data_IF_801340211343
#
_entry.id   IF_801340211343
#
_cell.length_a   1.000
_cell.length_b   1.000
_cell.length_c   1.000
_cell.angle_alpha   90.00
_cell.angle_beta   90.00
_cell.angle_gamma   90.00
#
_symmetry.space_group_name_H-M   'P 1'
#
loop_
_entity.id
_entity.type
_entity.pdbx_description
1 polymer ?
#
# COMPACT_ATOMS: atom_id res chain seq x y z
N UNK A 1 10.20 19.95 1.93
CA UNK A 1 9.17 19.41 2.84
C UNK A 1 9.72 18.14 3.23
N UNK A 2 9.99 17.93 4.53
CA UNK A 2 10.53 16.15 4.52
C UNK A 2 9.21 14.89 3.98
N UNK A 3 9.69 14.13 3.26
CA UNK A 3 8.96 13.11 2.77
C UNK A 3 8.04 12.55 4.50
N UNK A 4 6.68 12.68 4.28
CA UNK A 4 5.74 12.00 5.66
C UNK A 4 6.84 10.71 5.54
N UNK A 5 7.35 10.56 6.78
CA UNK A 5 7.88 8.89 7.34
C UNK A 5 6.79 8.35 7.67
N UNK A 6 6.92 7.00 7.10
CA UNK A 6 5.79 5.81 7.05
C UNK A 6 5.33 5.97 8.89
N UNK A 7 6.67 5.70 9.49
CA UNK A 7 6.34 6.05 10.71
C UNK A 7 5.80 7.06 12.01
N UNK A 8 5.62 8.27 11.14
CA UNK A 8 4.38 9.17 11.44
C UNK A 8 2.95 8.80 11.38
N UNK A 9 2.73 7.84 10.11
CA UNK A 9 1.62 7.36 9.83
C UNK A 9 0.97 6.28 10.52
N UNK A 10 1.76 5.62 11.21
CA UNK A 10 1.48 3.96 11.73
C UNK A 10 0.44 4.51 12.51
N UNK A 11 1.04 5.59 13.61
CA UNK A 11 0.22 5.46 15.22
C UNK A 11 -1.21 5.79 14.90
N UNK A 12 -1.81 6.14 13.91
CA UNK A 12 -3.31 6.23 13.49
C UNK A 12 -3.92 5.11 12.65
N UNK A 13 -3.02 3.81 12.42
CA UNK A 13 -3.30 2.97 11.65
C UNK A 13 -3.50 1.73 12.65
N UNK A 14 -5.00 1.24 11.90
CA UNK A 14 -5.33 -0.23 12.82
C UNK A 14 -5.23 -1.24 12.06
N UNK A 15 -4.08 -2.54 12.92
CA UNK A 15 -4.02 -3.64 12.51
C UNK A 15 -5.41 -4.43 12.03
N UNK A 16 -5.77 -4.97 10.83
CA UNK A 16 -6.56 -5.61 10.21
C UNK A 16 -6.14 -7.10 10.48
N UNK A 17 -6.89 -7.95 10.30
CA UNK A 17 -7.10 -8.92 10.06
C UNK A 17 -6.79 -9.51 8.67
N UNK A 18 -5.68 -10.58 8.11
CA UNK A 18 -5.27 -10.43 6.16
C UNK A 18 -4.06 -10.57 6.21
N UNK A 19 -4.14 -10.87 4.83
CA UNK A 19 -2.48 -11.36 4.41
C UNK A 19 -2.38 -10.41 3.26
N UNK A 20 -0.72 -9.44 3.36
CA UNK A 20 -0.54 -9.02 1.84
C UNK A 20 0.80 -9.78 1.89
N UNK A 21 1.19 -9.83 -0.04
CA UNK A 21 2.42 -10.45 -0.45
C UNK A 21 3.56 -9.34 -1.38
N UNK A 22 4.44 -9.87 -1.40
CA UNK A 22 5.50 -8.78 -2.22
C UNK A 22 6.03 -10.00 -3.55
N UNK A 23 5.69 -10.09 -4.62
CA UNK A 23 6.17 -10.35 -5.74
C UNK A 23 7.65 -9.87 -6.43
N UNK A 24 8.27 -10.26 -6.65
CA UNK A 24 9.35 -9.71 -7.43
C UNK A 24 9.65 -10.66 -8.65
N UNK A 25 9.55 -11.01 -10.26
CA UNK A 25 10.10 -12.13 -10.96
C UNK A 25 9.80 -13.45 -11.04
N UNK A 26 7.99 -13.10 -10.17
CA UNK A 26 7.14 -14.35 -10.23
C UNK A 26 7.56 -15.43 -8.76
N UNK A 27 8.77 -14.50 -8.06
CA UNK A 27 9.20 -15.01 -6.69
C UNK A 27 8.48 -14.22 -5.71
N UNK A 28 7.98 -15.23 -4.56
CA UNK A 28 7.88 -14.11 -3.50
C UNK A 28 8.77 -13.74 -2.64
N UNK A 29 8.63 -12.82 -2.26
CA UNK A 29 9.92 -11.90 -1.49
C UNK A 29 9.93 -12.17 -0.34
N UNK A 30 8.31 -11.52 0.20
CA UNK A 30 7.50 -11.98 1.72
C UNK A 30 6.01 -11.62 1.33
N UNK A 31 5.72 -12.40 2.78
CA UNK A 31 4.29 -12.59 3.28
C UNK A 31 4.25 -11.98 4.68
N UNK A 32 3.35 -10.96 4.74
CA UNK A 32 2.96 -10.28 6.00
C UNK A 32 1.37 -11.01 6.28
N UNK A 33 1.30 -11.53 7.39
CA UNK A 33 -0.13 -12.22 7.99
C UNK A 33 -0.73 -11.16 8.56
N UNK A 34 -0.60 -9.53 8.68
CA UNK A 34 -1.11 -8.35 8.90
C UNK A 34 -1.14 -7.46 8.54
N UNK A 35 -2.16 -6.64 7.71
CA UNK A 35 -2.38 -5.45 6.76
C UNK A 35 -2.50 -4.49 7.73
N UNK A 36 -2.11 -3.44 7.59
CA UNK A 36 -2.46 -2.25 8.82
C UNK A 36 -3.27 -1.34 7.29
N UNK A 37 -4.73 -0.91 8.26
CA UNK A 37 -5.31 -0.22 7.14
C UNK A 37 -5.97 1.19 8.08
N UNK A 38 -5.70 1.99 7.15
CA UNK A 38 -6.41 3.41 8.24
C UNK A 38 -6.06 4.42 7.27
N UNK A 39 -6.88 5.69 7.58
CA UNK A 39 -7.52 6.66 7.00
C UNK A 39 -6.31 7.80 7.47
N UNK A 40 -6.05 8.74 7.04
CA UNK A 40 -5.22 10.07 7.40
C UNK A 40 -5.04 10.43 6.01
N UNK A 41 -6.05 11.89 6.65
CA UNK A 41 -6.42 12.94 6.28
C UNK A 41 -7.42 12.76 4.96
N UNK A 42 -7.19 12.99 3.67
CA UNK A 42 -7.70 12.65 2.29
C UNK A 42 -7.16 11.13 1.75
N UNK A 43 -6.77 10.24 2.36
CA UNK A 43 -5.85 9.09 2.26
C UNK A 43 -5.95 7.78 2.36
N UNK A 44 -6.27 7.27 2.17
CA UNK A 44 -6.20 5.64 3.00
C UNK A 44 -5.58 4.64 2.47
N UNK A 45 -4.71 4.03 3.49
CA UNK A 45 -3.20 3.89 3.39
C UNK A 45 -3.53 2.09 3.40
N UNK A 46 -2.79 1.06 3.29
CA UNK A 46 -2.99 -0.28 3.17
C UNK A 46 -0.99 -0.90 3.35
N UNK A 47 -0.92 -1.36 4.05
CA UNK A 47 0.73 -1.84 4.50
C UNK A 47 0.83 -3.14 4.97
N UNK A 48 1.85 -3.91 4.63
CA UNK A 48 2.08 -4.84 5.39
C UNK A 48 3.56 -5.11 5.51
N UNK A 49 4.21 -5.83 6.63
CA UNK A 49 5.40 -5.81 6.93
C UNK A 49 6.22 -7.66 7.43
N UNK A 50 7.05 -7.91 6.69
CA UNK A 50 7.69 -8.82 7.35
C UNK A 50 9.22 -8.23 8.58
N UNK A 51 8.91 -8.73 9.66
CA UNK A 51 10.23 -7.77 10.54
C UNK A 51 10.16 -6.50 10.43
N UNK A 52 11.38 -5.78 10.90
CA UNK A 52 11.64 -4.77 10.43
C UNK A 52 12.59 -4.40 9.60
N UNK A 53 12.55 -4.94 8.19
CA UNK A 53 13.28 -4.81 6.98
C UNK A 53 12.84 -5.10 5.68
N UNK A 54 11.50 -5.63 6.02
CA UNK A 54 10.50 -5.90 5.04
C UNK A 54 9.00 -5.82 4.96
N UNK A 55 8.74 -4.14 3.75
CA UNK A 55 7.28 -3.49 4.02
C UNK A 55 6.95 -2.97 2.20
N UNK A 56 5.62 -3.09 2.29
CA UNK A 56 5.39 -2.47 1.43
C UNK A 56 4.10 -0.95 1.81
N UNK A 57 4.20 -0.37 1.29
CA UNK A 57 3.16 0.61 1.59
C UNK A 57 2.66 1.02 0.21
N UNK A 58 1.21 0.97 0.56
CA UNK A 58 0.07 1.68 -0.53
C UNK A 58 -0.31 2.07 -0.52
N UNK A 59 -0.82 3.21 -0.54
CA UNK A 59 -2.57 4.19 -0.44
C UNK A 59 -3.28 4.76 -1.82
N UNK A 60 -4.65 4.81 -1.27
CA UNK A 60 -5.68 5.65 -2.24
C UNK A 60 -6.43 6.36 -1.90
N UNK A 61 -7.06 7.11 -2.70
CA UNK A 61 -7.91 8.31 -2.21
C UNK A 61 -8.96 7.99 -1.20
N UNK A 62 -9.39 8.88 -0.20
CA UNK A 62 -9.87 8.29 0.91
C UNK A 62 -11.79 8.29 0.31
N UNK A 63 -12.07 8.88 -0.85
CA UNK A 63 -13.29 9.40 -1.13
C UNK A 63 -13.71 8.02 -2.09
N UNK A 64 -12.87 7.15 -2.56
CA UNK A 64 -13.25 5.93 -3.50
C UNK A 64 -14.61 5.26 -2.52
N UNK A 65 -15.52 5.46 -2.87
CA UNK A 65 -17.05 4.66 -2.82
C UNK A 65 -16.42 2.53 -2.44
N UNK A 66 -17.70 2.45 -1.90
CA UNK A 66 -17.72 0.85 -1.39
C UNK A 66 -17.14 0.11 -2.91
N UNK A 67 -16.50 -0.89 -3.44
CA UNK A 67 -16.67 -1.33 -4.55
C UNK A 67 -15.66 -1.78 -5.18
N UNK A 68 -15.33 -1.96 -7.01
CA UNK A 68 -14.16 -2.15 -7.52
C UNK A 68 -13.57 -0.85 -7.58
N UNK A 69 -11.90 -0.57 -7.87
CA UNK A 69 -11.71 0.66 -8.04
C UNK A 69 -10.09 0.10 -8.71
N UNK A 70 -9.80 1.09 -9.38
CA UNK A 70 -8.15 1.36 -9.92
C UNK A 70 -7.56 2.51 -9.73
N UNK A 71 -6.62 2.27 -9.22
CA UNK A 71 -6.08 3.24 -8.85
C UNK A 71 -4.41 3.30 -9.32
N UNK A 72 -4.20 4.76 -9.79
CA UNK A 72 -2.95 4.91 -11.49
C UNK A 72 -1.92 5.66 -10.25
N UNK A 73 -0.97 5.34 -9.63
CA UNK A 73 0.09 6.45 -9.45
C UNK A 73 1.21 6.75 -10.90
N UNK A 74 1.51 8.17 -10.69
CA UNK A 74 1.30 8.96 -9.77
C UNK A 74 -0.34 9.80 -10.17
N UNK A 75 -1.03 9.49 -11.23
CA UNK A 75 -1.93 10.26 -12.08
C UNK A 75 -3.05 10.44 -10.80
N UNK A 76 -3.48 9.78 -10.00
CA UNK A 76 -4.28 9.63 -9.40
C UNK A 76 -3.97 10.70 -8.02
N UNK A 77 -2.89 10.94 -7.94
CA UNK A 77 -2.24 11.25 -6.65
C UNK A 77 -2.08 13.10 -6.87
N UNK A 78 -1.87 13.38 -8.24
CA UNK A 78 -1.53 14.62 -8.57
C UNK A 78 -2.47 16.15 -7.61
N UNK A 79 -3.53 15.32 -6.89
CA UNK A 79 -4.08 16.73 -6.17
C UNK A 79 -3.51 15.59 -4.75
N UNK A 80 -3.02 14.92 -4.49
CA UNK A 80 -2.87 14.28 -2.74
C UNK A 80 -1.22 14.85 -2.76
N UNK A 81 -0.84 15.58 -1.40
CA UNK A 81 0.01 16.24 -0.87
C UNK A 81 1.57 15.49 -1.70
N UNK A 82 2.64 15.77 -2.23
CA UNK A 82 4.02 15.21 -2.56
C UNK A 82 4.87 14.34 -1.13
N UNK A 83 4.20 14.61 -0.54
CA UNK A 83 4.53 13.48 0.89
C UNK A 83 4.03 12.23 0.97
N UNK A 84 3.01 11.90 -0.30
CA UNK A 84 2.31 10.93 -0.21
C UNK A 84 2.60 10.05 -1.41
N UNK A 85 3.65 9.06 -1.05
CA UNK A 85 4.54 8.17 -2.08
C UNK A 85 4.36 6.45 -1.75
N UNK A 86 3.86 5.75 -2.48
CA UNK A 86 4.12 4.17 -2.64
C UNK A 86 5.58 3.96 -2.45
N UNK A 87 5.85 2.70 -1.52
CA UNK A 87 7.11 2.33 -1.10
C UNK A 87 7.12 0.76 -1.01
N UNK A 88 8.28 0.28 -1.27
CA UNK A 88 8.52 -1.05 -1.06
C UNK A 88 10.31 -1.20 -0.52
N UNK A 89 10.13 -1.68 0.72
CA UNK A 89 11.64 -1.97 1.59
C UNK A 89 11.73 -3.57 1.57
N UNK A 90 13.02 -3.48 0.58
CA UNK A 90 12.99 -4.91 0.29
C UNK A 90 14.74 -5.23 1.32
N UNK A 91 14.75 -6.10 2.03
CA UNK A 91 15.96 -5.80 3.29
C UNK A 91 16.76 -4.98 3.63
N UNK A 92 15.76 -3.77 3.79
CA UNK A 92 16.36 -2.66 4.75
C UNK A 92 16.71 -1.46 3.68
N UNK A 93 16.64 -1.61 2.52
CA UNK A 93 16.46 -0.66 1.54
C UNK A 93 15.05 -0.29 0.63
N UNK A 94 14.47 0.72 1.38
CA UNK A 94 13.58 1.09 1.17
C UNK A 94 13.40 2.06 -0.46
N UNK A 95 12.62 1.64 -1.42
CA UNK A 95 12.48 2.28 -2.45
C UNK A 95 11.28 2.88 -2.84
N UNK A 96 11.53 4.36 -3.21
CA UNK A 96 10.30 4.69 -3.78
C UNK A 96 9.47 4.19 -4.88
N UNK A 97 8.64 4.35 -5.35
CA UNK A 97 7.87 3.99 -6.54
C UNK A 97 7.34 4.94 -7.72
N UNK A 98 7.84 4.67 -8.94
CA UNK A 98 7.79 5.43 -9.82
C UNK A 98 6.68 5.69 -10.50
N UNK A 99 5.73 4.68 -11.03
CA UNK A 99 4.59 4.66 -11.41
C UNK A 99 3.87 2.98 -11.07
N UNK A 100 2.02 2.70 -10.94
CA UNK A 100 1.70 1.78 -10.76
C UNK A 100 0.60 1.68 -10.56
N UNK A 101 -0.20 0.60 -10.76
CA UNK A 101 -1.52 0.48 -10.75
C UNK A 101 -1.58 -0.55 -9.15
N UNK A 102 -2.95 0.02 -8.38
CA UNK A 102 -3.75 -0.81 -7.45
C UNK A 102 -5.15 -1.30 -7.85
N UNK A 103 -5.00 -1.75 -7.78
CA UNK A 103 -6.78 -2.62 -8.11
C UNK A 103 -7.17 -3.18 -6.82
N UNK A 104 -8.49 -2.53 -6.10
CA UNK A 104 -8.75 -2.65 -4.75
C UNK A 104 -10.48 -2.82 -4.92
N UNK A 105 -10.81 -3.78 -4.18
CA UNK A 105 -12.27 -3.70 -3.69
C UNK A 105 -12.29 -3.32 -2.72
N UNK A 106 -13.33 -1.90 -2.52
CA UNK A 106 -13.03 -1.99 -0.61
C UNK A 106 -14.84 -2.85 -0.24
N UNK A 107 -14.69 -3.27 1.02
CA UNK A 107 -16.26 -3.68 1.30
C UNK A 107 -16.71 -2.58 2.00
N UNK A 108 -18.11 -2.46 2.64
CA UNK A 108 -18.99 -2.13 3.33
C UNK A 108 -17.78 -1.06 4.13
N UNK A 109 -18.35 0.23 4.27
CA UNK A 109 -17.56 1.47 5.16
C UNK A 109 -16.15 1.35 5.69
N UNK A 110 -15.28 0.78 4.56
CA UNK A 110 -14.24 -0.19 4.63
C UNK A 110 -13.99 -0.92 5.71
N UNK A 111 -14.95 -1.85 6.23
CA UNK A 111 -14.50 -3.35 7.00
C UNK A 111 -13.72 -4.26 5.95
N UNK A 112 -13.56 -4.39 4.95
CA UNK A 112 -12.43 -5.08 4.62
C UNK A 112 -11.86 -4.06 3.04
N UNK A 113 -10.88 -5.06 2.92
CA UNK A 113 -10.41 -4.65 1.47
C UNK A 113 -9.73 -5.54 1.02
N UNK A 114 -9.88 -5.75 -0.36
CA UNK A 114 -8.66 -6.66 -0.72
C UNK A 114 -8.41 -6.36 -2.78
N UNK A 115 -7.12 -6.81 -3.07
CA UNK A 115 -7.02 -6.17 -4.05
C UNK A 115 -5.38 -6.78 -4.56
N UNK A 116 -4.77 -6.17 -5.56
CA UNK A 116 -3.67 -6.51 -6.54
C UNK A 116 -3.13 -5.18 -6.53
N UNK A 117 -1.82 -5.62 -6.64
CA UNK A 117 -0.92 -3.97 -7.05
C UNK A 117 0.23 -4.68 -8.06
N UNK A 118 1.19 -3.50 -9.18
CA UNK A 118 1.73 -4.00 -9.60
C UNK A 118 2.55 -2.68 -10.03
N UNK A 119 3.91 -2.29 -9.73
CA UNK A 119 4.61 -1.31 -10.06
C UNK A 119 6.13 -0.86 -10.65
N UNK A 120 6.55 -0.47 -10.50
CA UNK A 120 7.92 0.30 -11.05
C UNK A 120 8.54 0.87 -10.24
N UNK A 121 9.91 0.23 -9.45
CA UNK A 121 10.31 0.84 -8.67
C UNK A 121 11.11 2.63 -8.94
N UNK A 122 11.48 3.31 -8.40
CA UNK A 122 11.70 4.42 -9.02
C UNK A 122 13.18 4.85 -9.21
N UNK A 123 13.63 5.28 -10.35
CA UNK A 123 15.06 4.93 -11.22
C UNK A 123 15.85 3.67 -11.48
N UNK A 124 14.66 2.74 -11.51
CA UNK A 124 15.09 1.14 -11.83
C UNK A 124 13.60 0.90 -12.84
N UNK A 125 13.96 -0.80 -13.83
CA UNK A 125 13.24 -1.30 -14.48
C UNK A 125 12.66 -2.60 -13.97
N UNK A 126 12.79 -2.53 -12.49
CA UNK A 126 12.12 -3.55 -11.68
C UNK A 126 10.88 -3.20 -11.45
N UNK A 127 10.48 -4.28 -11.15
CA UNK A 127 8.41 -4.58 -11.02
C UNK A 127 8.30 -5.33 -9.94
N UNK A 128 7.60 -4.92 -9.09
CA UNK A 128 7.16 -5.34 -8.07
C UNK A 128 5.29 -5.62 -8.06
N UNK A 129 5.04 -6.49 -7.57
CA UNK A 129 3.94 -6.72 -7.36
C UNK A 129 3.13 -7.53 -6.17
N UNK A 130 2.00 -7.92 -5.92
CA UNK A 130 1.51 -8.54 -5.13
C UNK A 130 -0.20 -8.78 -4.69
N UNK A 131 -0.18 -9.41 -4.06
CA UNK A 131 -1.89 -9.69 -3.96
C UNK A 131 -2.07 -8.88 -2.12
N UNK A 132 -3.41 -8.44 -1.91
CA UNK A 132 -3.93 -8.08 -0.18
C UNK A 132 -4.96 -8.68 0.17
N UNK A 133 -5.23 -9.02 1.17
CA UNK A 133 -6.45 -9.28 1.60
C UNK A 133 -6.97 -8.80 3.13
N UNK A 134 -7.85 -8.04 3.46
CA UNK A 134 -7.51 -7.68 4.71
C UNK A 134 -9.16 -7.48 5.63
N UNK A 135 -9.55 -7.98 6.42
CA UNK A 135 -11.18 -8.09 7.09
C UNK A 135 -10.27 -6.85 8.48
N UNK A 136 -11.48 -5.85 9.33
CA UNK A 136 -11.46 -5.16 10.24
C UNK A 136 -12.29 -6.17 11.22
N UNK A 137 -12.19 -6.67 12.04
CA UNK A 137 -13.17 -7.05 13.08
C UNK A 137 -14.18 -6.34 13.66
N UNK A 138 -13.92 -4.97 13.67
CA UNK A 138 -14.43 -3.92 14.87
C UNK A 138 -15.67 -2.92 14.00
#
# INVERSE_FOLDING_TARGET
MPALSYADVVKDLKASTGTINVMQDSKEIFKSERVYYGLHGSTRFIIGYEGQYRQVALCAPKDLEDGLHTVVYPEDFAQLPDSLKWTVDVNGVNREIEKGTLTVTFGLEGESAEGSYHVTLKGSREEVGGNFKMSNPW
#
